data_IF_163746035772
#
_entry.id   IF_163746035772
#
_cell.length_a   1.000
_cell.length_b   1.000
_cell.length_c   1.000
_cell.angle_alpha   90.00
_cell.angle_beta   90.00
_cell.angle_gamma   90.00
#
_symmetry.space_group_name_H-M   'P 1'
#
loop_
_entity.id
_entity.type
_entity.pdbx_description
1 polymer ?
#
# COMPACT_ATOMS: atom_id res chain seq x y z
N UNK A 1 20.11 -21.87 3.04
CA UNK A 1 19.65 -21.23 4.20
C UNK A 1 18.44 -20.28 4.67
N UNK A 2 17.60 -20.18 5.35
CA UNK A 2 16.09 -19.56 4.97
C UNK A 2 16.48 -18.34 6.23
N UNK A 3 16.30 -16.68 6.33
CA UNK A 3 16.06 -15.90 7.69
C UNK A 3 15.69 -16.60 8.62
N UNK A 4 14.39 -17.46 8.80
CA UNK A 4 14.14 -17.96 9.57
C UNK A 4 15.13 -19.02 10.36
N UNK A 5 16.16 -19.89 10.05
CA UNK A 5 16.78 -20.75 10.29
C UNK A 5 17.76 -19.89 11.16
N UNK A 6 17.99 -18.65 10.28
CA UNK A 6 19.41 -17.76 11.15
C UNK A 6 18.89 -17.39 12.65
N UNK A 7 17.41 -16.89 12.38
CA UNK A 7 17.00 -16.18 13.91
C UNK A 7 16.54 -17.27 14.72
N UNK A 8 16.13 -18.49 14.04
CA UNK A 8 16.34 -19.56 14.89
C UNK A 8 17.41 -20.18 15.93
N UNK A 9 18.59 -19.82 15.34
CA UNK A 9 20.25 -20.24 15.74
C UNK A 9 20.38 -18.89 16.79
N UNK A 10 20.37 -18.07 16.23
CA UNK A 10 20.33 -16.65 17.74
C UNK A 10 19.72 -16.73 18.69
N UNK A 11 17.99 -17.35 18.49
CA UNK A 11 17.45 -17.68 19.83
C UNK A 11 16.82 -19.07 20.11
N UNK A 12 17.67 -19.15 20.99
CA UNK A 12 17.16 -20.27 21.62
C UNK A 12 16.14 -20.32 23.22
N UNK A 13 14.97 -21.09 22.79
CA UNK A 13 13.96 -21.04 23.88
C UNK A 13 13.33 -19.71 23.75
N UNK A 14 13.01 -18.76 22.44
CA UNK A 14 12.99 -17.39 22.95
C UNK A 14 13.56 -16.91 23.63
N UNK A 15 14.82 -16.78 23.93
CA UNK A 15 15.77 -15.82 24.64
C UNK A 15 17.10 -16.18 23.70
N UNK A 16 17.40 -14.77 22.96
CA UNK A 16 18.54 -14.26 21.99
C UNK A 16 19.87 -15.07 23.04
N UNK A 17 20.37 -15.51 22.06
CA UNK A 17 21.92 -16.22 22.19
C UNK A 17 23.07 -15.25 22.77
N UNK A 18 23.87 -15.09 23.27
CA UNK A 18 25.11 -14.03 23.02
C UNK A 18 25.50 -13.50 22.34
N UNK A 19 25.38 -14.58 20.93
CA UNK A 19 25.48 -13.97 19.31
C UNK A 19 24.52 -13.55 18.89
N UNK A 20 23.38 -14.13 19.47
CA UNK A 20 22.00 -12.92 18.83
C UNK A 20 21.97 -11.70 19.80
N UNK A 21 22.48 -11.67 20.76
CA UNK A 21 23.20 -10.43 21.76
C UNK A 21 23.48 -9.41 20.84
N UNK A 22 24.35 -9.78 20.68
CA UNK A 22 25.70 -9.24 20.42
C UNK A 22 25.55 -8.43 18.76
N UNK A 23 25.02 -9.37 17.68
CA UNK A 23 23.90 -8.66 16.66
C UNK A 23 23.00 -7.92 16.92
N UNK A 24 21.91 -7.72 17.44
CA UNK A 24 20.88 -6.99 18.33
C UNK A 24 21.86 -5.53 18.71
N UNK A 25 22.69 -5.66 19.11
CA UNK A 25 23.64 -4.50 19.67
C UNK A 25 24.11 -4.18 18.70
N UNK A 26 24.75 -4.70 17.86
CA UNK A 26 24.87 -4.24 16.32
C UNK A 26 24.29 -3.37 15.46
N UNK A 27 22.88 -4.12 15.40
CA UNK A 27 21.77 -3.41 14.90
C UNK A 27 21.35 -2.12 15.43
N UNK A 28 21.45 -1.86 17.09
CA UNK A 28 20.84 -0.21 17.21
C UNK A 28 21.97 0.49 16.97
N UNK A 29 23.35 0.35 16.64
CA UNK A 29 24.27 1.46 16.39
C UNK A 29 23.51 2.28 15.16
N UNK A 30 23.13 0.98 14.22
CA UNK A 30 22.66 1.95 12.57
C UNK A 30 21.68 2.43 13.38
N UNK A 31 20.31 1.69 14.01
CA UNK A 31 19.21 2.26 14.72
C UNK A 31 19.61 4.20 14.93
N UNK A 32 20.60 3.66 15.66
CA UNK A 32 21.11 5.09 16.41
C UNK A 32 21.44 6.08 15.54
N UNK A 33 22.12 5.33 14.48
CA UNK A 33 22.92 6.55 13.71
C UNK A 33 21.76 7.02 12.35
N UNK A 34 20.24 6.01 12.40
CA UNK A 34 19.16 6.70 11.75
C UNK A 34 18.37 7.60 12.30
N UNK A 35 18.68 7.34 13.68
CA UNK A 35 17.36 8.51 13.95
C UNK A 35 18.17 9.95 14.49
N UNK A 36 19.51 9.93 14.39
CA UNK A 36 20.51 10.74 15.24
C UNK A 36 20.30 11.94 13.57
N UNK A 37 20.25 10.87 12.04
CA UNK A 37 20.44 11.22 10.87
C UNK A 37 18.82 12.30 10.75
N UNK A 38 17.58 11.75 11.35
CA UNK A 38 16.24 11.88 10.98
C UNK A 38 16.39 13.26 11.53
N UNK A 39 16.71 13.57 13.35
CA UNK A 39 16.67 14.51 14.18
C UNK A 39 17.48 15.45 13.45
N UNK A 40 18.43 15.34 12.74
CA UNK A 40 19.70 16.83 12.67
C UNK A 40 19.07 17.41 10.62
N UNK A 41 19.17 16.09 9.89
CA UNK A 41 18.77 16.75 8.50
C UNK A 41 17.32 16.74 8.33
N UNK A 42 17.40 18.05 7.55
CA UNK A 42 15.88 17.84 7.35
C UNK A 42 15.65 17.68 5.58
N UNK A 43 16.55 17.30 5.33
CA UNK A 43 16.35 16.17 3.67
C UNK A 43 16.14 14.93 3.70
N UNK A 44 16.97 14.43 5.01
CA UNK A 44 16.20 13.30 5.15
C UNK A 44 15.00 12.66 5.73
N UNK A 45 14.72 13.85 6.92
CA UNK A 45 13.64 13.70 7.09
C UNK A 45 12.34 14.10 6.45
N UNK A 46 12.47 14.51 5.02
CA UNK A 46 11.51 14.67 4.04
C UNK A 46 11.28 13.62 3.40
N UNK A 47 12.52 12.81 3.09
CA UNK A 47 12.51 11.84 2.37
C UNK A 47 11.52 10.76 3.04
N UNK A 48 11.88 10.44 4.28
CA UNK A 48 11.33 9.56 5.07
C UNK A 48 9.84 9.89 5.33
N UNK A 49 9.57 11.20 5.20
CA UNK A 49 7.82 10.96 5.54
C UNK A 49 7.30 11.19 4.35
N UNK A 50 8.32 11.73 2.97
CA UNK A 50 7.56 11.59 1.58
C UNK A 50 7.01 10.02 1.30
N UNK A 51 7.91 8.82 1.91
CA UNK A 51 7.50 7.73 1.56
C UNK A 51 6.41 6.98 3.15
N UNK A 52 6.52 7.64 4.40
CA UNK A 52 5.28 7.27 4.90
C UNK A 52 3.84 7.90 4.37
N UNK A 53 4.25 9.21 4.06
CA UNK A 53 2.83 10.03 3.54
C UNK A 53 2.22 9.15 2.51
N UNK A 54 2.85 8.54 1.26
CA UNK A 54 2.51 7.45 0.58
C UNK A 54 1.95 5.94 1.05
N UNK A 55 2.22 5.87 1.94
CA UNK A 55 2.11 3.94 2.50
C UNK A 55 0.69 4.68 3.26
N UNK A 56 0.89 5.85 4.03
CA UNK A 56 -0.62 5.88 4.83
C UNK A 56 -1.71 6.23 4.26
N UNK A 57 -1.41 6.97 2.73
CA UNK A 57 -2.11 7.34 2.00
C UNK A 57 -2.97 5.90 1.29
N UNK A 58 -2.20 4.93 0.67
CA UNK A 58 -2.61 3.48 0.30
C UNK A 58 -3.10 3.13 1.46
N UNK A 59 -2.88 2.76 2.44
CA UNK A 59 -3.60 2.40 3.77
C UNK A 59 -4.90 2.92 4.05
N UNK A 60 -4.92 4.23 3.79
CA UNK A 60 -6.03 4.93 3.95
C UNK A 60 -7.31 4.84 3.21
N UNK A 61 -6.97 4.77 1.99
CA UNK A 61 -7.38 4.41 1.06
C UNK A 61 -7.71 3.04 0.72
N UNK A 62 -7.28 1.98 0.98
CA UNK A 62 -7.43 0.10 1.45
C UNK A 62 -8.77 -0.11 2.41
N UNK A 63 -8.60 0.92 3.24
CA UNK A 63 -9.49 0.96 4.59
C UNK A 63 -11.04 1.83 3.83
N UNK A 64 -10.58 2.18 3.38
CA UNK A 64 -12.00 3.23 2.22
C UNK A 64 -12.70 2.14 1.16
N UNK A 65 -11.90 1.49 0.67
CA UNK A 65 -12.74 0.08 -0.15
C UNK A 65 -12.99 -0.79 0.45
N UNK A 66 -12.07 -1.30 1.82
CA UNK A 66 -12.78 -2.49 2.47
C UNK A 66 -13.58 -2.09 3.44
N UNK A 67 -14.61 -1.81 2.92
CA UNK A 67 -15.91 -1.66 4.78
C UNK A 67 -16.72 -2.29 4.01
N UNK A 68 -16.90 -3.27 4.96
CA UNK A 68 -18.06 -4.06 5.53
C UNK A 68 -18.50 -4.29 7.04
N UNK A 69 -17.71 -3.83 8.05
CA UNK A 69 -17.40 -3.92 9.30
C UNK A 69 -17.04 -3.64 10.20
N UNK A 70 -16.74 -2.31 9.87
CA UNK A 70 -15.83 -1.27 10.77
C UNK A 70 -14.08 -1.67 10.96
N UNK A 71 -13.46 -2.34 9.90
CA UNK A 71 -12.20 -2.55 9.75
C UNK A 71 -12.11 -3.73 10.54
N UNK A 72 -12.68 -4.71 11.24
CA UNK A 72 -12.53 -5.98 11.85
C UNK A 72 -12.82 -6.89 10.87
N UNK A 73 -11.64 -7.90 10.37
CA UNK A 73 -11.82 -9.57 9.68
C UNK A 73 -12.25 -10.35 10.92
N UNK A 74 -13.63 -10.54 10.88
CA UNK A 74 -13.52 -11.89 11.64
C UNK A 74 -13.98 -13.08 10.58
N UNK A 75 -12.82 -13.48 10.10
CA UNK A 75 -13.57 -14.90 9.85
C UNK A 75 -11.65 -15.89 10.12
N UNK A 76 -12.06 -17.19 10.34
CA UNK A 76 -10.47 -17.67 10.56
C UNK A 76 -10.64 -18.67 9.72
N UNK A 77 -9.94 -18.02 8.39
CA UNK A 77 -9.61 -18.81 7.16
C UNK A 77 -7.94 -18.37 6.88
N UNK A 78 -6.45 -18.71 6.51
CA UNK A 78 -5.67 -18.03 6.29
C UNK A 78 -5.73 -18.04 4.46
N UNK A 79 -6.02 -19.11 4.17
CA UNK A 79 -6.21 -18.89 2.56
C UNK A 79 -7.53 -17.90 1.47
N UNK A 80 -8.07 -17.45 2.59
CA UNK A 80 -9.36 -16.61 1.97
C UNK A 80 -8.79 -15.57 2.17
N UNK A 81 -7.89 -14.85 2.81
CA UNK A 81 -7.75 -13.75 3.47
C UNK A 81 -6.60 -13.41 2.50
N UNK A 82 -5.72 -14.07 1.95
CA UNK A 82 -4.87 -14.10 0.70
C UNK A 82 -5.80 -14.18 -0.46
N UNK A 83 -6.33 -14.61 -0.93
CA UNK A 83 -7.50 -13.99 -2.09
C UNK A 83 -8.25 -12.88 -1.39
N UNK A 84 -8.32 -12.30 -0.53
CA UNK A 84 -8.90 -11.02 -0.27
C UNK A 84 -8.29 -9.69 -0.64
N UNK A 85 -6.92 -9.90 0.24
CA UNK A 85 -5.92 -9.04 0.25
C UNK A 85 -5.57 -8.83 -1.61
N UNK A 86 -5.45 -10.09 -2.05
CA UNK A 86 -5.21 -9.76 -3.48
C UNK A 86 -6.05 -8.68 -4.19
N UNK A 87 -7.68 -9.61 -4.06
CA UNK A 87 -9.04 -8.36 -4.43
C UNK A 87 -8.66 -7.33 -4.19
N UNK A 88 -8.82 -7.21 -2.94
CA UNK A 88 -8.42 -5.76 -2.36
C UNK A 88 -7.42 -4.85 -3.01
N UNK A 89 -5.69 -5.40 -3.39
CA UNK A 89 -4.87 -4.71 -3.77
C UNK A 89 -5.04 -4.62 -5.56
N UNK A 90 -6.01 -5.18 -6.00
CA UNK A 90 -6.32 -5.10 -7.28
C UNK A 90 -7.16 -3.59 -7.84
N UNK A 91 -8.47 -3.99 -6.49
CA UNK A 91 -9.17 -2.89 -6.86
C UNK A 91 -8.96 -1.29 -6.12
N UNK A 92 -7.86 -1.39 -4.85
CA UNK A 92 -6.94 -0.01 -4.69
C UNK A 92 -5.85 0.40 -5.77
N UNK A 93 -5.14 -0.88 -6.93
CA UNK A 93 -4.78 -0.06 -8.07
C UNK A 93 -5.41 0.04 -8.81
N UNK A 94 -6.42 -0.18 -9.00
CA UNK A 94 -7.45 0.17 -10.13
C UNK A 94 -8.04 1.41 -9.56
N UNK A 95 -8.78 1.89 -8.62
CA UNK A 95 -8.74 3.24 -8.50
C UNK A 95 -7.43 4.06 -8.34
N UNK A 96 -6.32 3.88 -7.93
CA UNK A 96 -5.33 4.65 -8.11
C UNK A 96 -5.07 5.00 -9.52
N UNK A 97 -4.82 3.77 -10.58
CA UNK A 97 -4.88 4.36 -11.95
C UNK A 97 -5.99 5.23 -12.18
N UNK A 98 -7.24 5.29 -12.40
CA UNK A 98 -8.12 5.79 -12.07
C UNK A 98 -7.78 7.65 -12.07
N UNK A 99 -7.37 7.68 -10.77
CA UNK A 99 -7.36 9.15 -9.98
C UNK A 99 -6.08 9.57 -10.82
N UNK A 100 -5.04 8.91 -10.69
CA UNK A 100 -3.87 9.47 -11.52
C UNK A 100 -4.18 9.91 -13.29
N UNK A 101 -4.83 9.07 -13.87
CA UNK A 101 -5.54 9.57 -15.51
C UNK A 101 -6.74 10.61 -15.15
N UNK A 102 -7.37 10.44 -14.46
CA UNK A 102 -8.10 12.05 -14.47
C UNK A 102 -7.53 12.76 -13.78
N UNK A 103 -6.59 12.55 -12.76
CA UNK A 103 -5.84 14.00 -12.79
C UNK A 103 -4.70 14.36 -13.43
N UNK A 104 -4.57 13.79 -14.61
CA UNK A 104 -3.59 14.17 -15.33
C UNK A 104 -4.61 14.65 -16.64
N UNK A 105 -5.47 14.52 -17.03
CA UNK A 105 -6.77 15.33 -17.89
C UNK A 105 -7.11 16.24 -17.39
N UNK A 106 -7.33 16.57 -15.81
CA UNK A 106 -7.65 17.72 -15.25
C UNK A 106 -6.45 18.82 -15.21
N UNK A 107 -5.31 18.58 -15.09
CA UNK A 107 -4.05 19.12 -15.08
C UNK A 107 -4.08 19.38 -16.55
N UNK A 108 -4.46 18.67 -17.36
CA UNK A 108 -3.95 19.38 -18.99
C UNK A 108 -4.75 20.48 -19.32
N UNK A 109 -6.40 20.24 -18.74
CA UNK A 109 -7.47 21.05 -19.08
C UNK A 109 -6.76 22.26 -18.85
N UNK A 110 -6.76 22.44 -17.13
CA UNK A 110 -6.56 23.65 -16.60
C UNK A 110 -5.32 24.14 -17.47
N UNK A 111 -4.39 23.73 -17.80
CA UNK A 111 -3.34 23.93 -18.29
C UNK A 111 -4.33 24.73 -19.94
N UNK A 112 -4.90 24.22 -20.74
CA UNK A 112 -5.42 24.41 -22.01
C UNK A 112 -6.31 25.54 -21.80
N UNK A 113 -6.97 26.10 -20.29
CA UNK A 113 -7.79 27.04 -20.28
C UNK A 113 -6.97 28.37 -19.52
N UNK A 114 -6.09 28.40 -19.79
CA UNK A 114 -4.59 29.34 -19.68
C UNK A 114 -4.65 29.67 -18.19
N UNK A 115 -4.48 28.53 -17.03
CA UNK A 115 -4.32 28.53 -15.66
C UNK A 115 -3.08 28.43 -15.08
N UNK A 116 -1.82 29.33 -14.92
CA UNK A 116 -0.64 28.43 -14.19
C UNK A 116 -0.83 27.64 -13.17
N UNK A 117 -0.24 26.32 -14.17
CA UNK A 117 -0.18 25.30 -13.45
C UNK A 117 1.57 24.43 -13.06
N UNK A 118 1.97 24.79 -12.27
CA UNK A 118 3.37 25.26 -11.58
C UNK A 118 3.98 23.21 -11.83
N UNK A 119 4.37 22.77 -12.32
CA UNK A 119 5.09 21.63 -12.35
C UNK A 119 5.35 20.93 -10.74
N UNK A 120 5.87 21.86 -9.74
CA UNK A 120 5.74 21.61 -8.58
C UNK A 120 4.81 21.24 -7.76
N UNK A 121 3.97 21.76 -8.13
CA UNK A 121 2.30 21.59 -7.41
C UNK A 121 2.41 20.49 -8.06
N UNK A 122 2.40 19.74 -9.00
CA UNK A 122 1.84 18.96 -9.96
C UNK A 122 2.79 17.67 -9.13
N UNK A 123 3.76 17.81 -9.17
CA UNK A 123 4.73 16.54 -8.31
C UNK A 123 4.58 16.54 -7.34
N UNK A 124 3.35 17.40 -6.12
CA UNK A 124 2.81 17.48 -5.09
C UNK A 124 1.26 16.30 -5.40
N UNK A 125 1.05 16.15 -6.00
CA UNK A 125 -0.40 15.36 -6.29
C UNK A 125 -0.45 14.34 -6.00
N UNK A 126 -1.79 13.63 -5.05
CA UNK A 126 -1.35 13.04 -4.56
C UNK A 126 -2.35 11.70 -5.67
N UNK A 127 -2.36 10.47 -5.69
CA UNK A 127 -3.27 9.69 -6.32
C UNK A 127 -4.51 8.69 -5.19
N UNK A 128 -4.33 9.15 -4.22
CA UNK A 128 -5.07 8.53 -3.08
C UNK A 128 -6.43 9.47 -2.79
N UNK A 129 -6.84 10.17 -3.55
CA UNK A 129 -7.69 10.72 -3.64
C UNK A 129 -8.74 10.33 -3.25
N UNK A 130 -9.70 10.17 -2.49
CA UNK A 130 -11.23 9.14 -2.34
C UNK A 130 -12.44 9.98 -2.10
N UNK A 131 -12.27 11.15 -1.82
CA UNK A 131 -14.00 11.81 -1.48
C UNK A 131 -14.60 11.75 -2.58
N UNK A 132 -14.40 11.64 -3.57
CA UNK A 132 -14.73 11.77 -5.30
C UNK A 132 -15.32 10.19 -5.72
N UNK A 133 -15.24 8.89 -4.79
CA UNK A 133 -15.45 7.91 -5.38
C UNK A 133 -16.50 7.26 -4.17
N UNK A 134 -18.04 7.30 -4.70
CA UNK A 134 -18.70 6.50 -3.97
C UNK A 134 -18.41 4.88 -3.30
N UNK A 135 -18.35 4.91 -2.58
CA UNK A 135 -17.90 2.79 -2.11
C UNK A 135 -18.50 2.18 -1.74
N UNK A 136 -20.60 3.23 -1.44
CA UNK A 136 -21.68 2.74 -1.00
C UNK A 136 -22.88 2.65 -1.64
N UNK A 137 -23.11 1.66 -2.48
CA UNK A 137 -24.26 1.61 -3.38
C UNK A 137 -24.60 0.88 -4.33
N UNK A 138 -25.52 0.05 -5.07
CA UNK A 138 -26.01 -0.78 -6.29
C UNK A 138 -25.20 -0.22 -6.85
N UNK A 139 -24.08 -1.26 -7.61
CA UNK A 139 -23.44 -1.45 -8.61
C UNK A 139 -24.19 -1.57 -9.78
N UNK A 140 -24.16 -1.86 -11.09
CA UNK A 140 -25.30 -2.31 -12.23
C UNK A 140 -23.76 -2.20 -13.28
N UNK A 141 -23.49 -3.94 -13.17
CA UNK A 141 -22.51 -4.07 -14.42
C UNK A 141 -23.17 -4.90 -15.73
N UNK A 142 -22.97 -4.52 -16.61
CA UNK A 142 -23.13 -5.14 -17.97
C UNK A 142 -22.28 -6.41 -18.00
N UNK A 143 -22.14 -7.52 -17.79
CA UNK A 143 -20.96 -8.03 -17.67
C UNK A 143 -21.18 -8.44 -19.25
N UNK A 144 -19.97 -8.68 -19.75
CA UNK A 144 -19.84 -9.03 -21.11
C UNK A 144 -19.93 -10.69 -20.85
N UNK A 145 -20.35 -11.27 -22.17
CA UNK A 145 -20.19 -13.15 -22.42
C UNK A 145 -18.99 -13.58 -22.00
N UNK A 146 -18.82 -13.65 -20.78
CA UNK A 146 -17.32 -14.51 -20.77
C UNK A 146 -17.61 -16.02 -21.23
N UNK A 147 -17.76 -16.64 -22.17
CA UNK A 147 -17.39 -17.98 -22.37
C UNK A 147 -16.77 -18.88 -21.28
N UNK A 148 -18.06 -19.85 -19.99
CA UNK A 148 -17.78 -20.43 -19.63
C UNK A 148 -16.75 -21.56 -19.84
N UNK A 149 -15.36 -21.62 -18.77
CA UNK A 149 -14.62 -22.98 -19.09
C UNK A 149 -14.75 -23.77 -19.12
N UNK A 150 -16.18 -24.22 -18.29
CA UNK A 150 -16.45 -25.16 -17.76
C UNK A 150 -17.17 -26.32 -18.71
N UNK A 151 -17.03 -26.15 -20.08
CA UNK A 151 -17.29 -27.35 -21.04
C UNK A 151 -16.61 -27.79 -22.19
N UNK A 152 -15.42 -28.05 -21.38
CA UNK A 152 -13.97 -28.53 -22.38
C UNK A 152 -13.53 -29.86 -21.64
N UNK A 153 -14.25 -30.06 -20.76
CA UNK A 153 -13.97 -31.61 -19.99
C UNK A 153 -14.74 -33.00 -20.01
N UNK A 154 -15.74 -32.62 -21.27
CA UNK A 154 -16.32 -33.85 -22.02
C UNK A 154 -15.90 -33.78 -23.25
N UNK A 155 -14.97 -34.77 -23.30
CA UNK A 155 -15.23 -35.57 -24.75
C UNK A 155 -13.75 -36.61 -24.54
#
# INVERSE_FOLDING_TARGET
MRAYDVIRMLSRDGRPTPLGDAIAHYGRIAKSLHILRLADEPGYRRQIKAQANLQEGRHALARKIFHGRSGQLYQRYQDGMEDQLGALGLVLNAVVLFNTRYIDAAVNQLRADGFDVRDEDVARLSPFVRQHINMLGRYSFKLPELRDKDAADDE
#
